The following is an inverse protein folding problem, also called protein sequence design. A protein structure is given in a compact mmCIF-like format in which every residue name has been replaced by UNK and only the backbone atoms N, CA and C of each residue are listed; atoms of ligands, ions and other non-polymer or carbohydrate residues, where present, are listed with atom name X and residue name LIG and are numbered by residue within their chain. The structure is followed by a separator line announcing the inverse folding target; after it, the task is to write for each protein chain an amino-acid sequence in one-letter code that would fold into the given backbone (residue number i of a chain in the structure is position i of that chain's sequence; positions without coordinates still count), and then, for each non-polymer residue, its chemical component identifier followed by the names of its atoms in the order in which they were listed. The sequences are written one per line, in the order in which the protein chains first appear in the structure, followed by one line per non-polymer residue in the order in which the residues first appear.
data_IF_855877371667
#
_entry.id   IF_855877371667
#
_cell.length_a   1.000
_cell.length_b   1.000
_cell.length_c   1.000
_cell.angle_alpha   90.00
_cell.angle_beta   90.00
_cell.angle_gamma   90.00
#
_symmetry.space_group_name_H-M   'P 1'
#
loop_
_entity.id
_entity.type
_entity.pdbx_description
1 polymer ?
#
# COMPACT_ATOMS: atom_id res chain seq x y z
N UNK A 1 -26.30 0.79 15.23
CA UNK A 1 -25.33 1.88 14.17
C UNK A 1 -24.02 1.15 14.07
N UNK A 2 -23.56 0.66 12.85
CA UNK A 2 -22.53 0.04 12.52
C UNK A 2 -21.54 0.84 12.10
N UNK A 3 -19.90 1.42 13.33
CA UNK A 3 -19.60 1.99 12.81
C UNK A 3 -18.69 1.54 11.92
N UNK A 4 -18.14 0.26 11.69
CA UNK A 4 -17.35 -0.31 10.56
C UNK A 4 -17.91 0.20 9.37
N UNK A 5 -18.89 0.19 9.09
CA UNK A 5 -19.79 0.86 7.83
C UNK A 5 -19.25 1.96 7.62
N UNK A 6 -19.74 2.86 8.56
CA UNK A 6 -18.86 4.06 8.16
C UNK A 6 -17.38 4.66 7.70
N UNK A 7 -17.17 3.60 8.26
CA UNK A 7 -15.26 3.79 8.00
C UNK A 7 -15.17 2.71 6.65
N UNK A 8 -15.83 1.89 6.31
CA UNK A 8 -15.72 1.05 5.14
C UNK A 8 -14.99 1.40 4.13
N UNK A 9 -13.87 0.81 3.91
CA UNK A 9 -13.25 1.12 2.20
C UNK A 9 -13.21 0.03 2.00
N UNK A 10 -14.30 -0.66 1.43
CA UNK A 10 -14.34 -1.53 0.88
C UNK A 10 -14.17 -1.56 -1.10
N UNK A 11 -13.54 -2.06 -2.05
CA UNK A 11 -13.55 -1.47 -3.17
C UNK A 11 -12.40 -0.93 -3.65
N UNK A 12 -11.83 0.36 -2.55
CA UNK A 12 -11.23 0.94 -2.69
C UNK A 12 -9.56 0.58 -2.33
N UNK A 13 -9.05 1.21 -3.18
CA UNK A 13 -7.59 0.78 -3.09
C UNK A 13 -6.24 1.60 -2.38
N UNK A 14 -5.84 0.88 -1.93
CA UNK A 14 -4.98 1.98 -0.93
C UNK A 14 -3.04 1.24 -0.99
N UNK A 15 -2.26 2.02 -1.19
CA UNK A 15 -1.14 1.80 -1.01
C UNK A 15 0.07 2.78 -0.20
N UNK A 16 0.48 1.54 0.93
CA UNK A 16 1.21 1.91 2.00
C UNK A 16 2.71 1.85 1.36
N UNK A 17 3.38 2.94 1.40
CA UNK A 17 5.01 2.37 1.43
C UNK A 17 5.75 2.32 2.58
N UNK A 18 6.82 1.16 2.30
CA UNK A 18 7.04 1.44 3.39
C UNK A 18 6.61 -0.03 4.19
N UNK A 19 5.00 -0.87 4.00
CA UNK A 19 4.55 -1.43 4.46
C UNK A 19 4.91 -2.80 4.85
N UNK A 20 6.21 -3.70 4.44
CA UNK A 20 6.90 -4.97 4.31
C UNK A 20 6.97 -4.07 6.00
N UNK A 21 6.74 -4.32 6.82
CA UNK A 21 6.55 -4.56 8.29
C UNK A 21 6.75 -3.67 9.21
N UNK A 22 6.89 -3.62 10.41
CA UNK A 22 6.28 -2.30 11.61
C UNK A 22 5.36 -1.45 11.45
N UNK A 23 5.22 -0.15 11.43
CA UNK A 23 3.83 0.80 11.28
C UNK A 23 3.36 0.26 10.43
N UNK A 24 4.09 0.61 8.87
CA UNK A 24 3.30 0.58 7.36
C UNK A 24 2.65 -1.00 7.65
N UNK A 25 2.83 -2.14 8.55
CA UNK A 25 2.42 -2.90 8.49
C UNK A 25 1.15 -3.15 8.78
N UNK A 26 1.38 -2.53 10.42
CA UNK A 26 0.23 -2.48 10.78
C UNK A 26 -1.11 -1.32 10.65
N UNK A 27 -0.69 -0.72 9.13
CA UNK A 27 -1.93 0.53 9.33
C UNK A 27 -1.99 -0.15 7.83
N UNK A 28 -1.48 -1.10 7.18
CA UNK A 28 -1.76 -1.41 5.91
C UNK A 28 -2.98 -2.93 6.89
N UNK A 29 -3.14 -3.39 7.79
CA UNK A 29 -3.74 -4.26 8.31
C UNK A 29 -5.05 -3.62 8.81
N UNK A 30 -4.92 -2.48 9.10
CA UNK A 30 -6.21 -1.74 9.81
C UNK A 30 -6.92 -1.51 8.48
N UNK A 31 -6.02 -0.83 7.37
CA UNK A 31 -7.10 -0.73 6.08
C UNK A 31 -7.44 -1.57 5.45
N UNK A 32 -7.08 -3.33 5.39
CA UNK A 32 -7.43 -4.06 5.11
C UNK A 32 -8.33 -5.16 5.95
N UNK A 33 -8.61 -4.44 6.97
CA UNK A 33 -10.13 -4.82 8.06
C UNK A 33 -11.29 -3.92 7.83
N UNK A 34 -10.96 -3.00 6.74
CA UNK A 34 -11.82 -1.97 6.60
C UNK A 34 -12.67 -2.41 5.27
N UNK A 35 -11.31 -3.37 4.75
CA UNK A 35 -12.25 -3.79 3.12
C UNK A 35 -11.32 -3.12 2.23
N UNK A 36 -9.94 -2.44 2.27
CA UNK A 36 -9.66 -1.56 0.92
C UNK A 36 -8.44 -2.96 0.61
N UNK A 37 -8.46 -2.90 -0.77
CA UNK A 37 -6.68 -3.69 -1.19
C UNK A 37 -6.51 -2.60 -0.75
N UNK A 38 -4.83 -3.78 -0.38
CA UNK A 38 -3.40 -3.34 -0.34
C UNK A 38 -2.47 -3.47 -1.12
N UNK A 39 -1.83 -2.39 -1.48
CA UNK A 39 -0.75 -2.62 -2.01
C UNK A 39 0.59 -1.86 -1.34
N UNK A 40 1.90 -2.54 -1.62
CA UNK A 40 2.76 -2.15 -0.82
C UNK A 40 3.88 -1.96 -1.61
N UNK A 41 4.92 -0.69 -1.03
CA UNK A 41 6.58 -1.50 -1.90
C UNK A 41 7.74 -2.04 -1.08
N UNK A 42 8.84 -2.74 -1.54
CA UNK A 42 9.87 -3.23 -0.98
C UNK A 42 10.43 -3.41 -2.20
N UNK A 43 12.11 -3.24 -1.37
CA UNK A 43 12.95 -3.53 -2.46
C UNK A 43 13.24 -4.48 -2.49
N UNK A 44 13.54 -5.03 -1.23
CA UNK A 44 14.68 -6.49 -1.53
C UNK A 44 13.44 -7.63 -1.59
N UNK A 45 13.86 -9.59 -1.94
CA UNK A 45 13.53 -9.96 -2.52
C UNK A 45 12.72 -11.00 -0.98
N UNK A 46 13.49 -10.66 0.03
CA UNK A 46 13.28 -11.86 1.74
C UNK A 46 12.60 -10.56 2.01
N UNK A 47 12.61 -9.77 1.82
CA UNK A 47 11.43 -8.78 2.59
C UNK A 47 10.20 -8.83 1.91
N UNK A 48 10.22 -8.82 0.29
CA UNK A 48 8.93 -8.97 0.05
C UNK A 48 8.42 -10.50 0.48
N UNK A 49 9.36 -11.30 0.50
CA UNK A 49 8.55 -12.52 0.82
C UNK A 49 8.20 -12.82 2.09
N UNK A 50 8.58 -12.44 3.46
CA UNK A 50 8.67 -12.44 4.51
C UNK A 50 6.89 -11.45 4.81
N UNK A 51 7.17 -10.23 3.83
CA UNK A 51 5.78 -9.59 3.61
C UNK A 51 4.85 -10.06 3.45
N UNK A 52 4.96 -11.25 2.13
CA UNK A 52 3.39 -11.64 1.32
C UNK A 52 2.95 -12.90 2.26
N UNK A 53 4.56 -13.44 3.21
CA UNK A 53 3.46 -14.77 4.16
C UNK A 53 2.98 -14.18 5.04
N UNK A 54 3.68 -12.61 5.89
CA UNK A 54 2.44 -12.72 7.02
C UNK A 54 1.52 -11.93 6.75
N UNK A 55 1.22 -10.92 5.70
CA UNK A 55 0.00 -10.78 5.29
C UNK A 55 -1.13 -11.66 4.86
N UNK A 56 -0.59 -13.03 4.21
CA UNK A 56 -1.42 -14.34 3.94
C UNK A 56 -2.16 -14.62 5.52
N UNK A 57 -0.37 -15.20 6.39
CA UNK A 57 -0.94 -15.93 7.76
C UNK A 57 -1.57 -15.02 8.43
N UNK A 58 -2.34 -13.69 8.31
CA UNK A 58 -3.36 -12.97 8.64
C UNK A 58 -4.62 -13.26 8.02
N UNK A 59 -4.55 -13.63 6.78
CA UNK A 59 -5.58 -13.73 5.94
C UNK A 59 -5.89 -12.30 4.79
N UNK A 60 -4.60 -11.43 4.85
CA UNK A 60 -4.88 -9.99 4.09
C UNK A 60 -4.21 -10.34 2.80
N UNK A 61 -4.82 -10.13 1.83
CA UNK A 61 -4.57 -10.15 0.28
C UNK A 61 -4.18 -8.76 -0.68
N UNK A 62 -3.04 -8.95 -0.20
CA UNK A 62 -1.79 -7.79 -0.38
C UNK A 62 -1.11 -7.65 -1.50
N UNK A 63 -1.07 -6.76 -1.92
CA UNK A 63 0.21 -7.24 -2.98
C UNK A 63 1.36 -6.40 -3.39
N UNK A 64 2.37 -6.98 -3.40
CA UNK A 64 3.70 -6.18 -2.85
C UNK A 64 4.51 -5.74 -4.38
N UNK A 65 4.87 -4.63 -4.57
CA UNK A 65 5.93 -4.13 -5.42
C UNK A 65 7.45 -3.70 -5.18
N UNK A 66 8.11 -4.31 -5.99
CA UNK A 66 9.25 -3.77 -6.07
C UNK A 66 9.97 -2.40 -6.45
N UNK A 67 10.15 -1.73 -5.74
CA UNK A 67 9.97 -0.02 -5.59
C UNK A 67 11.03 0.77 -4.56
N UNK A 68 11.80 1.38 -5.27
CA UNK A 68 13.12 2.13 -5.12
C UNK A 68 12.00 3.77 -4.79
N UNK A 69 11.32 3.95 -3.25
CA UNK A 69 10.85 4.92 -3.60
C UNK A 69 11.55 6.68 -3.47
N UNK A 70 12.83 6.36 -3.54
CA UNK A 70 13.70 7.33 -4.07
C UNK A 70 14.00 7.64 -5.52
N UNK A 71 13.93 6.79 -6.24
CA UNK A 71 13.77 7.10 -7.61
C UNK A 71 12.75 7.34 -8.00
N UNK A 72 12.05 8.14 -8.94
CA UNK A 72 10.62 8.82 -9.09
C UNK A 72 10.12 8.27 -10.13
N UNK A 73 11.23 7.80 -11.58
CA UNK A 73 10.92 6.37 -12.15
C UNK A 73 10.00 5.09 -11.91
N UNK A 74 10.76 4.81 -10.71
CA UNK A 74 10.19 3.56 -9.89
C UNK A 74 8.62 3.68 -9.69
N UNK A 75 8.79 4.95 -8.74
CA UNK A 75 7.62 5.07 -8.42
C UNK A 75 6.53 5.46 -9.63
N UNK A 76 6.75 5.84 -10.51
CA UNK A 76 5.67 5.94 -11.74
C UNK A 76 4.96 4.83 -12.05
N UNK A 77 5.97 3.90 -12.58
CA UNK A 77 6.12 2.84 -12.95
C UNK A 77 5.22 1.43 -11.85
N UNK A 78 5.45 1.90 -10.93
CA UNK A 78 5.06 0.97 -9.46
C UNK A 78 3.34 1.60 -9.50
N UNK A 79 3.13 2.84 -9.81
CA UNK A 79 1.75 3.21 -9.61
C UNK A 79 1.05 2.37 -10.93
N UNK A 80 1.72 2.84 -12.07
CA UNK A 80 1.34 2.32 -13.16
C UNK A 80 0.66 1.00 -12.98
N UNK A 81 1.78 0.43 -12.53
CA UNK A 81 1.21 -1.41 -12.29
C UNK A 81 0.41 -2.08 -11.69
N UNK A 82 0.18 -0.70 -10.47
CA UNK A 82 -0.88 -1.17 -9.42
C UNK A 82 -2.42 -0.75 -10.11
N UNK A 83 -2.69 0.59 -10.80
CA UNK A 83 -3.88 0.83 -11.22
C UNK A 83 -3.90 -0.50 -12.52
N UNK A 84 -2.93 -1.11 -13.32
CA UNK A 84 -3.32 -1.80 -13.93
C UNK A 84 -3.78 -3.60 -13.10
N UNK A 85 -3.07 -3.57 -12.12
CA UNK A 85 -3.97 -4.73 -11.40
C UNK A 85 -4.70 -4.66 -10.44
N UNK A 86 -5.22 -3.45 -9.66
CA UNK A 86 -5.94 -3.36 -8.55
C UNK A 86 -7.16 -2.36 -9.24
N UNK A 87 -6.41 -1.41 -9.91
CA UNK A 87 -7.80 -0.24 -10.34
C UNK A 87 -6.86 1.18 -9.37
N UNK A 88 -7.44 2.21 -9.60
CA UNK A 88 -6.87 3.49 -9.49
C UNK A 88 -7.00 3.47 -7.67
N UNK A 89 -6.05 4.21 -7.81
CA UNK A 89 -5.01 4.72 -6.32
C UNK A 89 -6.09 5.32 -5.70
N UNK A 90 -7.33 5.01 -4.60
CA UNK A 90 -8.11 6.14 -3.79
C UNK A 90 -7.25 6.43 -2.52
N UNK A 91 -5.95 5.75 -2.25
CA UNK A 91 -5.46 6.15 -0.51
C UNK A 91 -4.11 5.87 -0.75
N UNK A 92 -3.37 7.01 -0.54
CA UNK A 92 -1.97 6.65 -0.40
C UNK A 92 -1.33 7.25 1.11
N UNK A 93 -0.94 6.18 1.90
CA UNK A 93 -0.42 6.43 2.96
C UNK A 93 1.40 6.15 2.92
N UNK A 94 2.21 7.62 2.78
CA UNK A 94 3.39 7.81 2.95
C UNK A 94 4.53 7.30 4.08
N UNK A 95 4.09 6.05 4.43
CA UNK A 95 5.25 5.58 5.74
C UNK A 95 6.52 5.30 5.18
N UNK A 96 7.33 5.77 4.60
CA UNK A 96 8.27 5.72 3.97
C UNK A 96 9.06 7.23 4.38
N UNK A 97 8.07 8.09 3.78
CA UNK A 97 8.88 9.51 4.65
C UNK A 97 9.44 9.95 3.49
N UNK A 98 9.80 9.20 2.29
CA UNK A 98 10.89 10.60 1.39
C UNK A 98 9.93 10.22 -0.36
N UNK A 99 8.75 10.17 -0.21
CA UNK A 99 8.06 10.80 -1.58
C UNK A 99 7.07 11.99 -1.72
N UNK A 100 7.88 12.79 -1.18
CA UNK A 100 7.31 13.71 -0.58
C UNK A 100 7.31 14.99 -2.09
N UNK A 101 7.82 14.28 -2.67
CA UNK A 101 8.48 14.96 -4.06
C UNK A 101 7.76 14.59 -5.59
N UNK A 102 6.75 13.89 -5.37
CA UNK A 102 6.22 13.44 -6.51
C UNK A 102 4.93 13.98 -5.93
N UNK A 103 4.53 15.24 -7.55
CA UNK A 103 3.27 15.58 -7.35
C UNK A 103 1.88 14.94 -6.85
N UNK A 104 1.50 13.68 -7.53
CA UNK A 104 0.67 12.84 -7.43
C UNK A 104 0.07 12.94 -6.19
N UNK A 105 0.74 12.58 -5.40
CA UNK A 105 0.95 12.29 -3.41
C UNK A 105 0.94 13.61 -3.07
N UNK A 106 1.16 15.13 -3.65
CA UNK A 106 0.71 16.23 -2.99
C UNK A 106 -0.85 16.27 -2.92
N UNK A 107 -1.96 16.12 -3.85
CA UNK A 107 -3.05 16.12 -4.14
C UNK A 107 -3.58 14.97 -3.02
N UNK A 108 -2.88 14.19 -2.37
CA UNK A 108 -3.57 13.60 -1.81
C UNK A 108 -3.79 13.76 0.04
N UNK A 109 -3.47 14.71 0.01
CA UNK A 109 -3.08 15.73 1.22
C UNK A 109 -4.47 15.94 1.85
#
# INVERSE_FOLDING_TARGET
MDMMKQFSLEGKVALITGAAYGIGFAIAEAYANCGAKIAFNCRGEKHMEEAMKAYADKGIDAKGYYCDVTNEEDVVKMVADIERDLGTIDILVNNAGIIKRVPMLEMEA
#
